data_IF_211239850449
#
_entry.id   IF_211239850449
#
_cell.length_a   1.000
_cell.length_b   1.000
_cell.length_c   1.000
_cell.angle_alpha   90.00
_cell.angle_beta   90.00
_cell.angle_gamma   90.00
#
_symmetry.space_group_name_H-M   'P 1'
#
loop_
_entity.id
_entity.type
_entity.pdbx_description
1 polymer ?
#
# COMPACT_ATOMS: atom_id res chain seq x y z
N UNK A 1 -12.25 -15.52 -43.92
CA UNK A 1 -11.23 -16.55 -43.48
C UNK A 1 -10.58 -15.99 -42.14
N UNK A 2 -10.81 -15.46 -41.26
CA UNK A 2 -11.43 -15.82 -40.35
C UNK A 2 -10.42 -16.91 -39.36
N UNK A 3 -9.94 -16.39 -38.03
CA UNK A 3 -10.16 -16.81 -37.16
C UNK A 3 -9.19 -16.74 -35.67
N UNK A 4 -9.91 -15.28 -34.75
CA UNK A 4 -9.74 -15.48 -33.29
C UNK A 4 -10.52 -14.41 -32.53
N UNK A 5 -11.17 -13.68 -32.90
CA UNK A 5 -11.79 -12.65 -32.72
C UNK A 5 -12.51 -13.38 -32.01
N UNK A 6 -12.81 -14.25 -30.69
CA UNK A 6 -14.04 -14.53 -29.50
C UNK A 6 -13.52 -15.25 -28.48
N UNK A 7 -13.13 -14.69 -27.47
CA UNK A 7 -13.91 -15.17 -26.49
C UNK A 7 -13.83 -13.74 -25.34
N UNK A 8 -14.71 -13.27 -24.86
CA UNK A 8 -15.34 -13.16 -23.90
C UNK A 8 -14.10 -11.71 -23.11
N UNK A 9 -14.58 -10.25 -23.73
CA UNK A 9 -14.79 -9.57 -22.28
C UNK A 9 -15.70 -9.79 -21.73
N UNK A 10 -15.15 -10.21 -19.72
CA UNK A 10 -15.76 -9.96 -18.89
C UNK A 10 -16.72 -8.77 -18.67
N UNK A 11 -18.22 -9.07 -19.02
CA UNK A 11 -19.20 -7.99 -19.02
C UNK A 11 -19.39 -7.65 -17.31
N UNK A 12 -20.11 -6.67 -17.44
CA UNK A 12 -20.22 -5.92 -16.31
C UNK A 12 -21.17 -6.52 -15.33
N UNK A 13 -21.64 -7.55 -15.64
CA UNK A 13 -22.73 -8.37 -15.35
C UNK A 13 -21.35 -9.91 -14.33
N UNK A 14 -20.56 -9.81 -14.18
CA UNK A 14 -19.28 -10.65 -13.84
C UNK A 14 -18.98 -10.03 -12.20
N UNK A 15 -19.23 -8.73 -12.14
CA UNK A 15 -18.36 -7.87 -11.05
C UNK A 15 -19.76 -7.82 -10.10
N UNK A 16 -21.12 -7.78 -10.65
CA UNK A 16 -22.07 -8.79 -9.93
C UNK A 16 -22.43 -9.94 -8.93
N UNK A 17 -21.41 -10.38 -9.37
CA UNK A 17 -21.43 -12.39 -8.68
C UNK A 17 -20.33 -12.01 -7.71
N UNK A 18 -19.96 -11.06 -7.12
CA UNK A 18 -19.26 -10.75 -5.91
C UNK A 18 -20.36 -10.24 -4.74
N UNK A 19 -20.66 -11.05 -3.57
CA UNK A 19 -21.15 -10.42 -2.68
C UNK A 19 -20.85 -9.26 -1.93
N UNK A 20 -21.99 -8.34 -1.86
CA UNK A 20 -21.29 -7.25 -1.80
C UNK A 20 -20.77 -6.96 -0.38
N UNK A 21 -21.30 -8.04 0.53
CA UNK A 21 -20.42 -7.82 2.05
C UNK A 21 -19.51 -8.41 1.59
N UNK A 22 -18.40 -8.58 1.21
CA UNK A 22 -17.04 -8.71 0.79
C UNK A 22 -16.23 -7.15 0.63
N UNK A 23 -16.84 -6.83 -0.20
CA UNK A 23 -16.90 -5.47 -0.83
C UNK A 23 -16.96 -4.53 0.11
N UNK A 24 -15.53 -3.62 0.67
CA UNK A 24 -15.39 -2.08 1.27
C UNK A 24 -15.63 -1.30 0.26
N UNK A 25 -17.07 -0.22 0.87
CA UNK A 25 -17.75 0.34 -0.03
C UNK A 25 -16.96 1.44 -1.12
N UNK A 26 -17.00 1.17 -2.12
CA UNK A 26 -16.71 2.01 -3.27
C UNK A 26 -16.26 3.34 -2.71
N UNK A 27 -17.08 4.34 -2.17
CA UNK A 27 -17.51 5.43 -1.13
C UNK A 27 -16.42 5.63 -0.44
N UNK A 28 -15.37 4.64 0.49
CA UNK A 28 -14.96 5.23 1.19
C UNK A 28 -13.15 5.07 0.71
N UNK A 29 -13.18 4.18 -1.09
CA UNK A 29 -11.98 4.22 -1.51
C UNK A 29 -11.75 5.48 -2.01
N UNK A 30 -13.16 5.71 -2.91
CA UNK A 30 -13.35 7.28 -3.89
C UNK A 30 -12.99 8.27 -2.81
N UNK A 31 -13.34 8.26 -1.06
CA UNK A 31 -13.49 9.79 -0.10
C UNK A 31 -11.73 9.47 0.07
N UNK A 32 -11.09 8.77 0.12
CA UNK A 32 -9.92 8.66 1.07
C UNK A 32 -9.19 9.16 -0.53
N UNK A 33 -9.42 8.92 -1.45
CA UNK A 33 -8.65 9.39 -3.02
C UNK A 33 -8.64 10.97 -3.32
N UNK A 34 -9.83 11.45 -2.81
CA UNK A 34 -10.46 12.50 -2.84
C UNK A 34 -9.23 13.24 -1.58
N UNK A 35 -9.22 12.85 -1.08
CA UNK A 35 -8.26 13.55 0.33
C UNK A 35 -6.80 13.36 0.20
N UNK A 36 -6.30 12.02 -0.94
CA UNK A 36 -5.05 11.88 -1.03
C UNK A 36 -4.90 13.23 -2.09
N UNK A 37 -6.02 12.95 -3.23
CA UNK A 37 -5.88 14.32 -4.02
C UNK A 37 -5.54 15.68 -3.38
N UNK A 38 -6.17 15.64 -2.24
CA UNK A 38 -6.50 17.13 -1.67
C UNK A 38 -5.11 17.29 -0.67
N UNK A 39 -4.48 16.11 -0.49
CA UNK A 39 -3.17 16.43 0.53
C UNK A 39 -2.20 16.76 -0.49
N UNK A 40 -2.44 15.99 -1.74
CA UNK A 40 -1.29 16.19 -2.82
C UNK A 40 -1.43 17.53 -3.79
N UNK A 41 -2.60 18.31 -3.66
CA UNK A 41 -2.43 19.42 -4.22
C UNK A 41 -2.98 20.81 -3.14
N UNK A 42 -3.33 20.30 -1.87
CA UNK A 42 -3.53 21.92 -0.95
C UNK A 42 -2.39 22.16 -0.53
N UNK A 43 -1.11 21.14 -0.83
CA UNK A 43 0.13 21.98 0.64
C UNK A 43 -1.02 21.54 1.71
N UNK A 44 -2.06 20.87 2.15
CA UNK A 44 -1.95 20.31 3.46
C UNK A 44 -0.58 19.43 3.04
N UNK A 45 0.21 19.92 3.32
CA UNK A 45 1.39 19.33 4.37
C UNK A 45 0.97 19.10 5.89
N UNK A 46 0.36 18.66 6.13
CA UNK A 46 0.91 18.50 7.89
C UNK A 46 2.06 18.64 8.16
N UNK A 47 2.68 20.00 7.38
CA UNK A 47 4.19 20.10 7.85
C UNK A 47 4.48 20.89 9.11
N UNK A 48 4.78 19.88 10.01
CA UNK A 48 5.52 20.78 11.71
C UNK A 48 4.41 20.07 12.66
N UNK A 49 2.97 19.68 12.05
CA UNK A 49 2.09 19.20 13.39
C UNK A 49 2.81 17.42 13.75
N UNK A 50 3.89 17.76 14.46
CA UNK A 50 3.94 16.15 15.01
C UNK A 50 3.14 15.59 15.64
N UNK A 51 2.18 15.02 15.27
CA UNK A 51 1.14 14.01 16.09
C UNK A 51 1.69 13.35 17.64
N UNK A 52 1.52 13.45 18.63
CA UNK A 52 1.87 13.11 19.75
C UNK A 52 1.74 12.24 19.55
N UNK A 53 3.20 11.50 20.00
CA UNK A 53 3.16 9.94 20.66
C UNK A 53 3.17 9.87 22.07
N UNK A 54 2.11 8.95 22.10
CA UNK A 54 1.05 8.62 23.75
C UNK A 54 1.80 7.54 24.05
N UNK A 55 2.71 6.77 23.16
CA UNK A 55 3.17 5.14 23.80
C UNK A 55 3.09 4.28 22.83
N UNK A 56 4.42 3.35 23.55
CA UNK A 56 4.63 2.39 22.28
C UNK A 56 3.68 0.76 22.43
N UNK A 57 4.04 0.13 21.52
CA UNK A 57 3.68 -1.40 21.09
C UNK A 57 4.10 -2.16 20.00
N UNK A 58 3.99 -3.22 20.64
CA UNK A 58 4.76 -4.08 20.31
C UNK A 58 3.95 -5.76 19.66
N UNK A 59 4.94 -6.12 18.57
CA UNK A 59 4.00 -6.92 17.71
C UNK A 59 5.07 -8.21 17.55
N UNK A 60 4.63 -9.61 17.70
CA UNK A 60 5.40 -10.39 16.88
C UNK A 60 4.92 -10.68 15.66
N UNK A 61 5.79 -10.85 14.65
CA UNK A 61 5.81 -11.01 13.10
C UNK A 61 6.53 -12.29 13.10
N UNK A 62 6.38 -12.64 11.72
CA UNK A 62 6.72 -14.12 11.24
C UNK A 62 8.55 -13.76 11.75
N UNK A 63 8.91 -12.44 11.27
CA UNK A 63 10.70 -12.01 11.15
C UNK A 63 10.90 -11.81 12.58
N UNK A 64 10.29 -11.83 13.72
CA UNK A 64 10.71 -10.93 15.38
C UNK A 64 9.74 -10.32 15.61
N UNK A 65 10.26 -9.87 16.82
CA UNK A 65 9.68 -8.75 17.47
C UNK A 65 9.63 -6.96 16.83
N UNK A 66 8.23 -6.65 16.69
CA UNK A 66 8.82 -4.90 16.33
C UNK A 66 8.01 -4.34 17.49
N UNK A 67 8.62 -2.82 17.51
CA UNK A 67 7.37 -1.41 18.51
C UNK A 67 7.51 -0.90 17.36
N UNK A 68 6.43 -0.46 17.66
CA UNK A 68 5.57 0.70 16.52
C UNK A 68 4.81 1.94 17.83
N UNK A 69 4.75 2.90 17.44
CA UNK A 69 4.34 4.34 18.05
C UNK A 69 2.64 4.12 18.09
N UNK A 70 1.69 4.91 19.20
CA UNK A 70 0.66 5.12 19.34
C UNK A 70 0.34 6.56 18.59
N UNK A 71 -0.55 6.76 18.03
CA UNK A 71 -0.62 8.07 17.46
C UNK A 71 -1.83 9.01 17.79
N UNK A 72 -2.26 9.72 18.05
CA UNK A 72 -3.48 10.33 18.07
C UNK A 72 -4.20 11.12 16.71
N UNK A 73 -5.53 11.23 16.71
CA UNK A 73 -6.28 10.99 15.26
C UNK A 73 -6.68 13.06 15.47
N UNK A 74 -6.03 13.82 15.34
CA UNK A 74 -6.40 14.75 14.83
C UNK A 74 -7.69 15.11 14.72
N UNK A 75 -8.77 15.42 15.68
CA UNK A 75 -10.45 16.01 15.44
C UNK A 75 -10.61 17.04 14.52
N UNK A 76 -10.13 17.91 13.67
CA UNK A 76 -10.27 18.24 12.57
C UNK A 76 -9.90 17.46 11.47
N UNK A 77 -8.84 16.65 11.29
CA UNK A 77 -8.74 16.00 10.08
C UNK A 77 -10.46 15.52 9.57
N UNK A 78 -11.36 15.28 10.69
CA UNK A 78 -12.46 14.10 10.22
C UNK A 78 -13.77 15.11 9.73
N UNK A 79 -14.00 16.53 10.38
CA UNK A 79 -14.54 17.67 9.78
C UNK A 79 -15.79 17.17 9.80
N UNK A 80 -16.21 17.09 11.59
CA UNK A 80 -17.79 16.74 11.86
C UNK A 80 -17.99 15.11 11.45
N UNK A 81 -17.07 13.95 11.08
CA UNK A 81 -17.49 12.80 10.68
C UNK A 81 -17.24 11.71 12.26
N UNK A 82 -18.04 10.78 12.43
CA UNK A 82 -18.22 9.92 13.92
C UNK A 82 -16.73 9.41 13.73
N UNK A 83 -15.62 9.34 14.37
CA UNK A 83 -14.64 8.55 14.53
C UNK A 83 -15.17 6.88 15.34
N UNK A 84 -14.78 5.81 14.27
CA UNK A 84 -15.07 4.61 14.37
C UNK A 84 -14.20 3.59 15.46
N UNK A 85 -12.89 4.88 15.79
CA UNK A 85 -11.96 4.21 16.25
C UNK A 85 -11.75 5.30 18.24
N UNK A 86 -11.16 4.85 18.86
CA UNK A 86 -10.64 5.54 19.93
C UNK A 86 -10.06 6.33 19.53
N UNK A 87 -9.92 7.83 18.71
CA UNK A 87 -9.16 8.54 18.50
C UNK A 87 -7.96 8.66 18.36
N UNK A 88 -7.18 7.71 18.50
CA UNK A 88 -5.99 6.77 17.96
C UNK A 88 -5.79 6.02 17.21
N UNK A 89 -4.33 5.93 16.71
CA UNK A 89 -3.78 4.63 16.07
C UNK A 89 -2.75 4.14 16.34
N UNK A 90 -1.81 3.21 15.67
CA UNK A 90 -1.01 2.75 16.20
C UNK A 90 -0.05 2.27 14.82
N UNK A 91 1.11 3.14 14.51
CA UNK A 91 2.11 2.63 13.66
C UNK A 91 3.16 2.20 13.33
N UNK A 92 3.34 1.13 12.59
CA UNK A 92 5.03 1.10 12.57
C UNK A 92 5.93 1.05 11.12
N UNK A 93 6.77 1.81 11.23
CA UNK A 93 7.08 2.57 9.94
C UNK A 93 8.25 1.67 9.84
N UNK A 94 8.65 1.93 8.37
CA UNK A 94 10.41 0.86 8.10
C UNK A 94 10.52 -0.50 8.36
N UNK A 95 9.50 -1.51 7.94
CA UNK A 95 9.53 -2.65 8.26
C UNK A 95 9.98 -3.59 6.74
N UNK A 96 11.06 -4.37 7.18
CA UNK A 96 11.94 -4.76 5.96
C UNK A 96 10.85 -5.64 5.40
N UNK A 97 10.38 -5.83 4.35
CA UNK A 97 9.73 -6.84 4.09
C UNK A 97 10.33 -7.82 2.63
N UNK A 98 11.91 -7.38 2.35
CA UNK A 98 13.01 -8.18 1.61
C UNK A 98 14.00 -7.52 2.33
N UNK A 99 14.90 -8.70 1.31
CA UNK A 99 16.41 -8.01 1.70
C UNK A 99 16.87 -6.68 0.91
N UNK A 100 17.73 -5.86 1.57
CA UNK A 100 18.41 -5.04 0.69
C UNK A 100 18.88 -5.01 -0.57
N UNK A 101 17.85 -4.88 -1.62
CA UNK A 101 18.54 -5.05 -3.01
C UNK A 101 20.03 -4.27 -3.02
N UNK A 102 21.03 -4.58 -2.67
CA UNK A 102 22.28 -3.96 -2.57
C UNK A 102 22.94 -4.82 -3.27
N UNK A 103 24.33 -4.45 -4.02
CA UNK A 103 25.30 -5.12 -4.46
C UNK A 103 24.86 -6.41 -5.06
N UNK A 104 25.05 -7.63 -4.80
CA UNK A 104 24.89 -8.66 -5.64
C UNK A 104 23.25 -8.94 -5.92
N UNK A 105 22.68 -8.51 -4.77
CA UNK A 105 21.00 -8.39 -5.38
C UNK A 105 20.50 -7.03 -6.21
N UNK A 106 21.51 -6.24 -6.85
CA UNK A 106 21.15 -5.52 -7.44
C UNK A 106 20.52 -6.10 -8.71
N UNK A 107 19.26 -5.44 -9.51
CA UNK A 107 18.53 -5.86 -10.53
C UNK A 107 18.50 -8.04 -10.42
N UNK A 108 18.61 -8.15 -8.99
CA UNK A 108 17.52 -9.62 -9.09
C UNK A 108 16.63 -9.66 -7.97
N UNK A 109 15.53 -10.56 -8.55
CA UNK A 109 14.65 -10.94 -8.06
C UNK A 109 14.43 -10.52 -5.88
N UNK A 110 13.48 -9.72 -5.41
CA UNK A 110 13.44 -9.56 -3.75
C UNK A 110 13.43 -11.15 -3.45
N UNK A 111 14.36 -11.16 -1.99
CA UNK A 111 14.41 -11.90 -1.48
C UNK A 111 14.01 -11.76 -0.12
N UNK A 112 13.40 -12.91 0.40
CA UNK A 112 12.34 -12.49 1.83
C UNK A 112 13.38 -11.71 2.79
N UNK A 113 13.10 -11.66 3.33
CA UNK A 113 13.91 -10.64 5.06
C UNK A 113 14.61 -11.43 5.81
N UNK A 114 15.61 -10.96 6.68
CA UNK A 114 16.31 -11.46 7.15
C UNK A 114 15.39 -11.46 8.54
N UNK A 115 15.91 -12.57 9.38
CA UNK A 115 14.78 -12.53 10.60
C UNK A 115 15.21 -11.26 11.66
N UNK A 116 14.63 -10.40 12.28
CA UNK A 116 15.24 -9.52 13.03
C UNK A 116 15.53 -10.24 14.66
N UNK A 117 16.51 -9.49 14.96
CA UNK A 117 17.42 -9.86 16.19
C UNK A 117 17.35 -8.82 17.22
N UNK A 118 16.48 -9.20 17.86
CA UNK A 118 15.83 -8.14 19.08
C UNK A 118 14.71 -7.57 18.81
N UNK A 119 14.45 -6.71 19.23
CA UNK A 119 13.22 -5.57 18.82
C UNK A 119 14.15 -4.30 17.41
N UNK A 120 13.04 -4.72 16.83
CA UNK A 120 12.89 -3.73 15.63
C UNK A 120 12.16 -2.53 15.89
N UNK A 121 12.66 -1.31 16.22
CA UNK A 121 12.09 -0.04 16.41
C UNK A 121 11.24 0.32 15.05
N UNK A 122 10.51 0.35 15.17
CA UNK A 122 9.38 0.82 13.69
C UNK A 122 9.20 2.28 13.80
N UNK A 123 10.02 2.59 13.99
CA UNK A 123 9.37 4.48 14.45
C UNK A 123 9.81 5.36 13.47
N UNK A 124 10.33 5.08 12.48
CA UNK A 124 10.45 6.30 11.54
C UNK A 124 10.47 5.25 10.13
N UNK A 125 10.00 6.58 8.82
CA UNK A 125 9.96 5.86 7.77
C UNK A 125 11.71 5.36 7.28
N UNK A 126 11.38 4.43 6.00
CA UNK A 126 12.72 4.44 5.70
C UNK A 126 12.97 5.21 4.59
N UNK A 127 14.01 5.61 3.61
CA UNK A 127 14.51 6.10 2.52
C UNK A 127 13.20 5.50 1.47
N UNK A 128 13.25 6.72 0.82
CA UNK A 128 12.70 6.53 0.00
C UNK A 128 13.41 5.42 -1.22
N UNK A 129 12.99 4.87 -2.64
CA UNK A 129 13.77 4.14 -3.25
C UNK A 129 14.41 5.42 -4.37
N UNK A 130 15.97 4.41 -4.68
CA UNK A 130 17.02 5.86 -5.45
C UNK A 130 16.04 6.12 -6.64
N UNK A 131 15.61 7.60 -6.63
CA UNK A 131 14.78 7.92 -7.89
C UNK A 131 15.85 9.06 -8.06
N UNK A 132 15.70 9.84 -9.58
CA UNK A 132 16.23 11.28 -10.19
C UNK A 132 14.75 11.78 -10.68
N UNK A 133 14.55 12.43 -10.02
CA UNK A 133 12.95 13.45 -10.50
C UNK A 133 13.55 15.19 -10.18
N UNK A 134 14.77 15.47 -11.02
CA UNK A 134 15.19 16.69 -10.81
C UNK A 134 16.54 16.36 -9.92
N UNK A 135 16.88 16.60 -8.12
CA UNK A 135 17.56 15.78 -7.65
C UNK A 135 17.69 14.48 -7.97
N UNK A 136 18.86 13.89 -7.66
CA UNK A 136 18.72 12.40 -7.24
C UNK A 136 18.88 12.34 -5.49
N UNK A 137 17.96 11.44 -5.24
CA UNK A 137 17.69 10.94 -3.58
C UNK A 137 17.01 9.81 -3.65
N UNK A 138 16.67 9.52 -1.96
CA UNK A 138 16.88 7.78 -1.80
C UNK A 138 17.60 7.45 -1.59
N UNK A 139 17.71 5.54 -1.76
CA UNK A 139 18.57 4.81 -1.66
C UNK A 139 18.41 3.40 -2.09
N UNK A 140 18.71 2.90 -2.43
CA UNK A 140 18.81 1.23 -2.64
C UNK A 140 18.12 0.37 -1.88
N UNK A 141 18.43 0.94 -1.07
CA UNK A 141 18.19 0.25 1.14
C UNK A 141 16.73 0.64 1.21
N UNK A 142 15.97 0.04 -0.17
CA UNK A 142 14.34 0.99 0.15
C UNK A 142 13.00 0.04 0.38
N UNK A 143 13.34 -1.64 0.60
CA UNK A 143 12.10 -2.30 0.51
C UNK A 143 11.59 -2.52 1.83
N UNK A 144 10.97 -1.48 1.75
CA UNK A 144 10.72 -1.46 3.47
C UNK A 144 8.62 -1.01 3.09
N UNK A 145 8.17 -1.37 4.39
CA UNK A 145 6.83 -1.32 4.40
C UNK A 145 5.85 -0.59 5.57
N UNK A 146 5.03 0.07 5.64
CA UNK A 146 4.46 1.31 6.81
C UNK A 146 3.53 0.37 6.73
N UNK A 147 2.97 -0.23 8.70
CA UNK A 147 1.60 -0.48 8.96
C UNK A 147 0.89 0.24 9.29
N UNK A 148 -0.35 1.00 9.36
CA UNK A 148 -1.26 1.70 10.39
C UNK A 148 -2.93 0.92 10.73
N UNK A 149 -2.78 0.69 11.81
CA UNK A 149 -4.06 0.00 12.62
C UNK A 149 -4.48 0.67 13.42
N UNK A 150 -6.09 0.73 13.36
CA UNK A 150 -6.85 1.44 14.25
C UNK A 150 -6.69 0.72 15.62
N UNK A 151 -6.39 -0.20 15.81
CA UNK A 151 -6.50 -1.39 17.69
C UNK A 151 -5.55 -2.25 17.31
N UNK A 152 -4.89 -2.75 18.19
CA UNK A 152 -4.36 -4.50 18.17
C UNK A 152 -5.23 -5.48 18.50
N UNK A 153 -4.44 -6.52 17.95
CA UNK A 153 -5.56 -7.81 17.86
C UNK A 153 -5.66 -8.06 19.83
N UNK A 154 -6.89 -8.23 20.70
CA UNK A 154 -6.87 -8.81 21.97
C UNK A 154 -8.12 -10.20 21.66
N UNK A 155 -8.16 -10.65 22.77
CA UNK A 155 -9.44 -11.66 23.15
C UNK A 155 -10.38 -11.33 22.47
N UNK A 156 -10.96 -11.84 21.99
CA UNK A 156 -12.47 -11.87 20.73
C UNK A 156 -12.10 -10.83 19.78
N UNK A 157 -11.20 -10.04 19.26
CA UNK A 157 -11.20 -9.05 18.66
C UNK A 157 -11.46 -9.91 16.79
N UNK A 158 -12.62 -9.40 16.20
CA UNK A 158 -12.62 -9.46 15.05
C UNK A 158 -11.69 -8.43 14.63
N UNK A 159 -10.82 -9.09 13.40
CA UNK A 159 -9.86 -8.82 12.41
C UNK A 159 -10.28 -8.00 11.51
N UNK A 160 -9.80 -6.74 10.93
CA UNK A 160 -10.14 -5.76 10.09
C UNK A 160 -10.01 -5.76 9.23
N UNK A 161 -10.34 -5.03 7.64
CA UNK A 161 -10.13 -5.34 6.41
C UNK A 161 -9.14 -4.44 6.15
N UNK A 162 -8.18 -4.93 5.51
CA UNK A 162 -7.37 -4.65 5.46
C UNK A 162 -6.53 -3.76 3.97
N UNK A 163 -6.16 -2.38 3.24
CA UNK A 163 -5.74 -1.66 2.55
C UNK A 163 -4.29 -1.75 2.36
N UNK A 164 -3.78 -2.00 1.28
CA UNK A 164 -2.78 -1.85 0.46
C UNK A 164 -2.01 -1.04 -0.56
N UNK A 165 -1.71 -0.01 -0.24
CA UNK A 165 -1.33 0.97 -1.38
C UNK A 165 0.01 1.12 -1.98
N UNK A 166 -0.69 1.33 -3.37
CA UNK A 166 0.83 1.34 -4.52
C UNK A 166 0.87 2.42 -4.80
N UNK A 167 1.86 3.25 -4.11
CA UNK A 167 2.37 4.78 -5.11
C UNK A 167 2.38 4.88 -6.34
N UNK A 168 2.00 6.10 -6.71
CA UNK A 168 2.29 6.38 -8.30
C UNK A 168 3.58 6.98 -8.29
N UNK A 169 4.05 8.06 -9.40
CA UNK A 169 5.36 8.43 -9.85
C UNK A 169 6.16 8.20 -11.23
N UNK A 170 5.01 7.16 -12.34
CA UNK A 170 5.17 6.79 -13.50
C UNK A 170 6.38 5.82 -13.60
N UNK A 171 6.25 5.33 -12.75
CA UNK A 171 7.83 4.11 -12.41
C UNK A 171 9.42 4.46 -11.98
N UNK A 172 9.10 5.77 -12.23
CA UNK A 172 10.39 6.36 -11.88
C UNK A 172 10.44 7.30 -9.92
N UNK A 173 9.50 7.48 -9.67
CA UNK A 173 9.85 8.30 -8.68
C UNK A 173 8.22 7.78 -7.74
N UNK A 174 8.38 8.43 -6.31
CA UNK A 174 7.41 7.94 -5.04
C UNK A 174 8.06 7.18 -4.09
N UNK A 175 7.19 7.46 -3.32
CA UNK A 175 7.70 7.02 -1.73
C UNK A 175 6.09 6.21 -0.92
N UNK A 176 6.53 5.42 -0.53
CA UNK A 176 4.77 4.77 0.17
C UNK A 176 4.85 5.57 1.82
N UNK A 177 5.50 6.91 2.07
CA UNK A 177 5.27 7.69 3.56
C UNK A 177 4.92 8.46 3.37
N UNK A 178 5.17 9.67 2.55
CA UNK A 178 5.02 11.28 2.50
C UNK A 178 3.71 11.41 1.70
N UNK A 179 2.75 10.89 1.43
CA UNK A 179 1.43 10.98 0.57
C UNK A 179 0.73 9.92 1.20
N UNK A 180 1.23 8.84 2.35
CA UNK A 180 0.00 7.78 2.81
C UNK A 180 -0.98 8.44 3.67
N UNK A 181 -0.99 9.25 4.00
CA UNK A 181 -2.17 9.82 5.44
C UNK A 181 -3.05 9.44 5.84
N UNK A 182 -2.87 8.50 6.77
CA UNK A 182 -3.33 7.05 7.37
C UNK A 182 -4.45 7.39 8.26
N UNK A 183 -4.40 8.86 8.52
CA UNK A 183 -5.46 9.38 9.75
C UNK A 183 -6.95 9.17 9.35
N UNK A 184 -7.17 9.41 7.55
CA UNK A 184 -8.64 9.10 6.97
C UNK A 184 -9.23 7.61 7.28
N UNK A 185 -8.23 6.74 6.81
CA UNK A 185 -8.53 5.07 6.40
C UNK A 185 -8.96 4.37 8.06
N UNK A 186 -7.74 5.00 8.99
CA UNK A 186 -7.78 4.20 10.21
C UNK A 186 -9.00 4.95 10.80
N UNK A 187 -9.27 5.74 11.02
CA UNK A 187 -10.47 6.45 11.59
C UNK A 187 -11.45 5.44 10.95
N UNK A 188 -11.75 5.28 10.09
CA UNK A 188 -13.03 4.50 9.36
C UNK A 188 -12.81 2.48 9.62
N UNK A 189 -11.77 2.19 10.69
CA UNK A 189 -11.54 0.79 11.37
C UNK A 189 -10.65 0.17 10.35
N UNK A 190 -10.23 0.48 9.43
CA UNK A 190 -9.27 -0.39 8.32
C UNK A 190 -7.94 0.12 8.61
N UNK A 191 -7.44 -1.14 8.24
CA UNK A 191 -5.72 -1.35 8.41
C UNK A 191 -5.70 -0.62 7.16
N UNK A 192 -4.20 0.20 7.04
CA UNK A 192 -3.86 0.48 6.32
C UNK A 192 -2.03 0.34 6.43
N UNK A 193 -1.63 -0.63 4.68
CA UNK A 193 0.05 -0.63 4.70
C UNK A 193 0.21 0.17 3.53
N UNK A 194 1.27 0.64 3.82
CA UNK A 194 1.97 1.44 2.45
C UNK A 194 3.23 1.14 2.76
N UNK A 195 4.00 1.05 1.25
CA UNK A 195 5.30 0.59 1.17
C UNK A 195 5.65 1.22 0.11
N UNK A 196 7.07 0.75 -0.83
CA UNK A 196 8.34 1.37 -1.43
C UNK A 196 8.57 0.13 -2.30
N UNK A 197 8.61 -0.21 -3.39
CA UNK A 197 8.74 -0.95 -4.17
C UNK A 197 10.26 -0.29 -5.50
N UNK A 198 10.95 -0.85 -6.18
CA UNK A 198 12.03 -0.41 -6.55
C UNK A 198 11.64 0.18 -8.01
N UNK A 199 12.22 2.03 -8.48
CA UNK A 199 11.85 2.57 -9.26
C UNK A 199 13.15 2.50 -10.23
N UNK A 200 12.85 3.33 -11.18
CA UNK A 200 13.73 3.82 -12.27
C UNK A 200 14.53 2.71 -13.06
N UNK A 201 15.88 2.58 -13.06
CA UNK A 201 16.47 1.52 -14.09
C UNK A 201 16.14 0.43 -12.78
N UNK A 202 16.06 1.00 -10.93
CA UNK A 202 17.05 -0.20 -10.33
C UNK A 202 15.25 -1.59 -10.63
N UNK A 203 14.13 -0.90 -10.55
CA UNK A 203 13.04 -1.62 -10.83
C UNK A 203 12.27 -2.00 -12.05
N UNK A 204 13.10 -1.59 -13.11
CA UNK A 204 12.52 -2.15 -14.63
C UNK A 204 13.33 -1.81 -15.83
N UNK A 205 14.60 -2.31 -15.68
CA UNK A 205 15.62 -2.41 -16.55
C UNK A 205 15.70 -4.02 -16.20
N UNK A 206 15.48 -3.77 -18.09
CA UNK A 206 15.35 -5.21 -18.61
C UNK A 206 16.08 -5.31 -20.03
N UNK A 207 16.88 -6.40 -20.11
CA UNK A 207 17.74 -6.83 -21.42
C UNK A 207 16.89 -7.92 -22.39
N UNK A 208 15.48 -8.50 -21.87
CA UNK A 208 14.76 -8.98 -22.09
C UNK A 208 15.56 -10.51 -22.67
N UNK A 209 15.99 -11.17 -21.36
CA UNK A 209 16.84 -11.67 -21.42
C UNK A 209 16.58 -12.62 -19.98
N UNK A 210 16.80 -13.95 -19.88
CA UNK A 210 16.78 -14.37 -18.98
C UNK A 210 17.83 -13.65 -17.51
N UNK A 211 18.58 -13.04 -18.23
CA UNK A 211 19.98 -12.85 -16.78
C UNK A 211 18.57 -11.19 -16.44
N UNK A 212 18.59 -10.43 -16.94
CA UNK A 212 17.63 -9.68 -16.40
C UNK A 212 16.49 -9.14 -17.62
N UNK A 213 15.35 -10.07 -16.66
CA UNK A 213 13.94 -10.03 -17.37
C UNK A 213 13.42 -8.95 -17.29
N UNK A 214 13.27 -7.90 -16.21
CA UNK A 214 12.97 -6.70 -15.47
C UNK A 214 11.72 -6.82 -14.54
N UNK A 215 10.98 -6.20 -14.36
CA UNK A 215 9.85 -5.86 -13.98
C UNK A 215 10.28 -6.51 -12.63
N UNK A 216 11.54 -6.28 -12.09
CA UNK A 216 12.08 -6.11 -10.15
C UNK A 216 10.87 -5.57 -9.40
N UNK A 217 10.70 -4.08 -9.90
CA UNK A 217 9.37 -3.88 -9.10
C UNK A 217 8.25 -3.70 -9.00
N UNK A 218 7.90 -4.71 -9.74
CA UNK A 218 6.25 -5.47 -9.88
C UNK A 218 6.46 -6.74 -8.79
N UNK A 219 7.89 -7.38 -8.51
CA UNK A 219 8.50 -8.94 -7.60
C UNK A 219 8.33 -7.89 -6.80
N UNK A 220 8.74 -6.51 -6.29
CA UNK A 220 9.02 -6.20 -5.00
C UNK A 220 7.64 -5.95 -4.27
N UNK A 221 6.47 -5.47 -5.10
CA UNK A 221 5.15 -5.55 -4.83
C UNK A 221 4.37 -6.96 -4.50
N UNK A 222 4.79 -7.84 -5.13
CA UNK A 222 3.97 -9.18 -5.13
C UNK A 222 4.96 -9.62 -3.72
N UNK A 223 6.09 -9.42 -2.91
CA UNK A 223 6.86 -9.67 -2.03
C UNK A 223 6.56 -9.34 -0.87
N UNK A 224 5.71 -7.59 -0.74
CA UNK A 224 5.15 -6.95 -0.39
C UNK A 224 4.01 -7.33 0.34
N UNK A 225 2.97 -8.15 -0.85
CA UNK A 225 1.93 -8.44 -0.93
C UNK A 225 1.61 -9.71 0.01
N UNK A 226 3.23 -11.10 -0.27
CA UNK A 226 2.87 -11.98 0.52
C UNK A 226 3.27 -11.65 2.10
N UNK A 227 3.85 -10.79 2.61
CA UNK A 227 4.45 -10.17 4.11
C UNK A 227 3.46 -10.07 4.19
N UNK A 228 2.51 -8.92 3.73
CA UNK A 228 1.05 -9.25 4.14
C UNK A 228 0.36 -9.99 4.40
N UNK A 229 0.20 -11.05 3.55
CA UNK A 229 -0.95 -12.25 4.14
C UNK A 229 0.01 -13.10 5.51
N UNK A 230 1.22 -12.88 5.26
CA UNK A 230 1.81 -13.63 5.99
C UNK A 230 1.91 -13.08 7.49
N UNK A 231 1.54 -11.74 7.54
CA UNK A 231 1.77 -10.90 9.20
C UNK A 231 0.68 -10.21 9.39
N UNK A 232 -0.43 -9.88 8.48
CA UNK A 232 -1.23 -8.88 8.91
C UNK A 232 -2.25 -9.14 10.11
N UNK A 233 -2.42 -10.47 10.21
CA UNK A 233 -3.60 -10.73 10.91
C UNK A 233 -2.49 -10.32 12.84
N UNK A 234 -1.52 -10.20 13.01
CA UNK A 234 -0.29 -9.88 14.09
C UNK A 234 -1.11 -8.34 14.36
N UNK A 235 -1.22 -7.37 13.20
CA UNK A 235 -1.79 -6.32 13.25
C UNK A 235 -3.08 -5.99 13.42
N UNK A 236 -4.07 -7.25 13.27
CA UNK A 236 -5.40 -6.62 13.58
C UNK A 236 -6.10 -6.86 12.00
N UNK A 237 -5.36 -7.20 11.28
CA UNK A 237 -6.07 -7.19 9.85
C UNK A 237 -6.51 -8.52 9.34
N UNK A 238 -7.61 -8.56 8.52
CA UNK A 238 -7.91 -9.93 8.25
C UNK A 238 -7.17 -10.28 6.42
N UNK A 239 -6.11 -11.62 6.85
CA UNK A 239 -5.63 -11.52 5.66
C UNK A 239 -6.53 -11.83 4.09
N UNK A 240 -7.72 -12.74 4.19
CA UNK A 240 -8.41 -12.98 3.65
C UNK A 240 -9.84 -12.06 3.13
N UNK A 241 -9.56 -10.54 3.41
CA UNK A 241 -10.42 -8.96 3.38
C UNK A 241 -8.57 -8.23 3.11
N UNK A 242 -7.95 -8.46 2.36
CA UNK A 242 -7.54 -7.46 1.53
C UNK A 242 -7.32 -7.26 -0.11
N UNK A 243 -7.83 -5.36 0.06
CA UNK A 243 -7.82 -5.05 -0.89
C UNK A 243 -6.41 -4.15 -1.27
N UNK A 244 -5.91 -4.05 -2.76
CA UNK A 244 -5.09 -3.58 -3.09
C UNK A 244 -5.38 -2.46 -4.09
N UNK A 245 -5.24 -1.14 -3.80
CA UNK A 245 -5.31 -0.06 -4.36
C UNK A 245 -4.08 0.93 -4.70
N UNK A 246 -4.49 1.59 -5.52
CA UNK A 246 -3.28 2.49 -6.05
C UNK A 246 -3.52 3.76 -7.32
N UNK A 247 -2.81 5.01 -7.45
CA UNK A 247 -2.98 5.97 -8.54
C UNK A 247 -2.01 6.23 -9.43
N UNK A 248 -2.39 6.82 -10.61
CA UNK A 248 -1.50 6.55 -11.67
C UNK A 248 -0.79 5.41 -12.44
N UNK A 249 0.47 5.42 -11.67
CA UNK A 249 1.66 4.07 -12.04
C UNK A 249 0.92 2.49 -11.14
N UNK A 250 1.07 3.40 -9.85
CA UNK A 250 -0.07 2.58 -8.79
C UNK A 250 -1.15 1.77 -9.30
N UNK A 251 -1.96 2.59 -10.03
CA UNK A 251 -3.59 1.99 -10.87
C UNK A 251 -3.02 0.88 -11.64
N UNK A 252 -1.45 1.22 -12.80
CA UNK A 252 -0.87 -0.09 -13.64
C UNK A 252 -0.60 -1.40 -12.68
N UNK A 253 -0.16 -0.79 -11.54
CA UNK A 253 0.44 -2.15 -11.00
C UNK A 253 -0.20 -2.73 -10.69
N UNK A 254 -1.24 -2.18 -9.76
CA UNK A 254 -2.41 -2.92 -9.33
C UNK A 254 -3.54 -3.77 -10.35
N UNK A 255 -3.60 -3.34 -11.91
CA UNK A 255 -3.66 -4.00 -13.01
C UNK A 255 -2.81 -5.10 -13.31
N UNK A 256 -1.53 -4.67 -13.07
CA UNK A 256 -0.10 -6.21 -13.77
C UNK A 256 -0.94 -7.09 -12.33
N UNK A 257 -1.14 -6.76 -11.36
CA UNK A 257 -1.38 -7.78 -9.87
C UNK A 257 -3.03 -8.75 -10.60
N UNK A 258 -3.79 -7.99 -11.30
CA UNK A 258 -4.80 -8.74 -11.68
C UNK A 258 -4.61 -9.67 -13.18
N UNK A 259 -3.67 -9.28 -13.75
CA UNK A 259 -3.23 -9.69 -14.46
C UNK A 259 -2.43 -11.23 -14.28
N UNK A 260 -1.44 -10.54 -13.32
CA UNK A 260 -0.02 -12.03 -13.13
C UNK A 260 -1.02 -12.90 -12.47
N UNK A 261 -0.41 -14.44 -12.28
CA UNK A 261 -0.35 -15.66 -11.83
C UNK A 261 -0.08 -16.03 -10.60
N UNK A 262 1.66 -14.92 -10.57
CA UNK A 262 2.02 -15.04 -9.35
C UNK A 262 1.46 -14.47 -7.95
N UNK A 263 0.25 -13.44 -8.62
CA UNK A 263 -0.53 -12.58 -7.95
C UNK A 263 -1.55 -13.16 -7.33
N UNK A 264 -2.10 -14.72 -7.81
CA UNK A 264 -3.49 -15.40 -7.59
C UNK A 264 -3.50 -15.83 -6.17
N UNK A 265 -4.01 -15.13 -5.35
CA UNK A 265 -4.34 -15.30 -3.48
C UNK A 265 -5.47 -14.25 -3.41
N UNK A 266 -5.74 -14.89 -2.02
CA UNK A 266 -6.80 -14.44 -1.28
C UNK A 266 -7.34 -13.24 -0.95
N UNK A 267 -6.44 -12.00 -2.02
CA UNK A 267 -6.96 -10.75 -1.84
C UNK A 267 -7.72 -10.09 -2.94
N UNK A 268 -8.86 -9.30 -2.89
CA UNK A 268 -10.08 -8.75 -3.59
C UNK A 268 -9.09 -7.65 -3.93
N UNK A 269 -9.25 -7.41 -5.36
CA UNK A 269 -8.46 -6.82 -6.00
C UNK A 269 -9.10 -5.38 -6.87
N UNK A 270 -9.30 -4.42 -6.56
CA UNK A 270 -9.95 -2.74 -6.94
C UNK A 270 -8.62 -1.55 -7.45
N UNK A 271 -8.67 -1.95 -9.14
CA UNK A 271 -8.60 -0.82 -9.59
C UNK A 271 -8.97 0.31 -9.79
N UNK A 272 -8.61 1.53 -8.90
CA UNK A 272 -9.67 3.06 -9.75
C UNK A 272 -8.19 3.89 -10.13
N UNK A 273 -8.25 3.68 -11.95
CA UNK A 273 -7.79 4.47 -12.54
C UNK A 273 -7.78 5.76 -12.45
N UNK A 274 -7.26 6.42 -11.41
CA UNK A 274 -7.50 8.31 -11.80
C UNK A 274 -6.12 8.60 -12.80
N UNK A 275 -6.68 8.50 -14.26
CA UNK A 275 -6.07 9.55 -14.82
C UNK A 275 -6.50 10.89 -14.72
N UNK A 276 -5.67 11.70 -14.83
CA UNK A 276 -5.53 13.49 -14.15
C UNK A 276 -6.64 14.03 -13.94
N UNK A 277 -7.17 14.90 -13.05
CA UNK A 277 -8.73 15.47 -12.28
C UNK A 277 -9.36 15.91 -13.68
N UNK A 278 -9.32 16.58 -15.17
CA UNK A 278 -9.81 16.41 -15.85
C UNK A 278 -11.20 15.55 -16.14
N UNK A 279 -11.30 14.79 -15.74
CA UNK A 279 -12.06 13.21 -16.13
C UNK A 279 -13.20 13.49 -15.02
N UNK A 280 -12.95 14.09 -13.61
CA UNK A 280 -13.69 13.75 -12.62
C UNK A 280 -15.16 14.74 -12.57
N UNK A 281 -15.44 15.77 -13.64
CA UNK A 281 -16.56 16.31 -13.89
C UNK A 281 -17.71 15.71 -14.81
N UNK A 282 -17.19 14.69 -15.94
CA UNK A 282 -18.38 14.18 -16.45
C UNK A 282 -19.12 13.30 -15.66
N UNK A 283 -17.93 12.09 -14.61
CA UNK A 283 -18.47 10.57 -14.10
C UNK A 283 -19.59 11.23 -13.11
N UNK A 284 -19.64 12.69 -12.56
CA UNK A 284 -21.20 12.99 -11.92
C UNK A 284 -21.90 13.31 -12.58
N UNK A 285 -22.12 12.85 -13.77
CA UNK A 285 -23.21 13.64 -14.65
C UNK A 285 -24.43 11.66 -15.09
N UNK A 286 -23.48 10.74 -14.87
CA UNK A 286 -23.54 9.49 -15.53
C UNK A 286 -23.83 8.67 -14.34
N UNK A 287 -24.24 8.85 -12.84
CA UNK A 287 -24.58 8.14 -11.66
C UNK A 287 -25.43 8.91 -10.95
#
# INVERSE_FOLDING_TARGET
MDRMCSKKFCTVQEIKSVPLQKIMDLKTVYCFMVHYFLIYNSKIFIEGKRIPNIGNKEVNIHQGTIQGRIRNIDPNILEGKTLYNEGHYVEFLGIPYAQPPVGPLRFKDPQPPKPIQGILYAHSPSSECLQSYGNVSGSEDCLYLNVYTPKLPHIGFTLKPVMVWIHGGAFKSGDGYSNSGPEFLVARDVLLVTFNYRVGIFGFLSLEDDILSGNYGLKDQTQALRWVQENIAQFGGDPKRVTIFGQSAGSACVHYHILSPLSKGNYLIFSLLILWPLFISEILYLL
#
